data_IF_327359319874
#
_entry.id   IF_327359319874
#
_cell.length_a   1.000
_cell.length_b   1.000
_cell.length_c   1.000
_cell.angle_alpha   90.00
_cell.angle_beta   90.00
_cell.angle_gamma   90.00
#
_symmetry.space_group_name_H-M   'P 1'
#
loop_
_entity.id
_entity.type
_entity.pdbx_description
1 polymer ?
#
# COMPACT_ATOMS: atom_id res chain seq x y z
N UNK A 1 -20.06 9.51 -10.06
CA UNK A 1 -19.91 8.20 -9.73
C UNK A 1 -21.08 7.03 -9.49
N UNK A 2 -21.05 5.95 -10.04
CA UNK A 2 -21.97 5.34 -9.54
C UNK A 2 -21.53 4.13 -8.43
N UNK A 3 -22.42 3.42 -8.25
CA UNK A 3 -22.34 2.52 -6.91
C UNK A 3 -21.32 1.40 -7.54
N UNK A 4 -21.74 1.06 -8.59
CA UNK A 4 -21.08 0.23 -9.11
C UNK A 4 -19.30 0.24 -9.45
N UNK A 5 -19.47 1.59 -10.37
CA UNK A 5 -18.03 2.26 -10.15
C UNK A 5 -17.43 2.40 -9.25
N UNK A 6 -17.83 2.71 -8.23
CA UNK A 6 -16.87 2.68 -6.60
C UNK A 6 -16.78 1.45 -6.33
N UNK A 7 -17.64 0.90 -6.30
CA UNK A 7 -17.03 -1.12 -6.24
C UNK A 7 -15.96 -1.02 -7.14
N UNK A 8 -15.67 -0.90 -8.36
CA UNK A 8 -14.85 -1.11 -8.77
C UNK A 8 -13.28 -0.45 -8.75
N UNK A 9 -13.64 0.98 -8.09
CA UNK A 9 -12.60 1.68 -7.64
C UNK A 9 -11.82 1.08 -6.57
N UNK A 10 -12.34 0.29 -5.45
CA UNK A 10 -12.28 -0.25 -4.31
C UNK A 10 -11.20 -1.35 -5.09
N UNK A 11 -11.86 -2.28 -5.85
CA UNK A 11 -10.91 -3.44 -6.00
C UNK A 11 -9.64 -3.06 -7.31
N UNK A 12 -9.32 -1.90 -7.82
CA UNK A 12 -8.50 -1.23 -8.64
C UNK A 12 -7.43 -0.91 -7.71
N UNK A 13 -8.14 0.13 -6.51
CA UNK A 13 -7.43 0.22 -5.16
C UNK A 13 -6.29 -0.88 -4.54
N UNK A 14 -7.27 -1.96 -4.28
CA UNK A 14 -6.53 -3.06 -4.03
C UNK A 14 -5.60 -3.93 -4.84
N UNK A 15 -6.12 -4.22 -5.74
CA UNK A 15 -4.58 -4.52 -6.66
C UNK A 15 -3.73 -3.70 -7.44
N UNK A 16 -3.92 -2.56 -7.15
CA UNK A 16 -3.13 -1.55 -7.70
C UNK A 16 -2.03 -1.47 -6.82
N UNK A 17 -2.41 -1.43 -5.07
CA UNK A 17 -1.69 -1.25 -3.92
C UNK A 17 -0.83 -2.31 -2.99
N UNK A 18 -1.49 -3.95 -3.64
CA UNK A 18 -0.54 -5.01 -3.35
C UNK A 18 0.66 -5.00 -4.21
N UNK A 19 0.34 -4.15 -6.07
CA UNK A 19 1.46 -4.71 -6.55
C UNK A 19 2.29 -3.59 -6.58
N UNK A 20 2.00 -2.58 -6.05
CA UNK A 20 3.21 -1.43 -5.10
C UNK A 20 3.89 -1.80 -4.05
N UNK A 21 3.50 -2.66 -3.03
CA UNK A 21 4.07 -3.39 -1.92
C UNK A 21 4.79 -4.44 -2.57
N UNK A 22 4.37 -4.92 -3.29
CA UNK A 22 5.13 -6.13 -4.13
C UNK A 22 6.58 -5.71 -4.81
N UNK A 23 5.96 -4.40 -5.55
CA UNK A 23 7.33 -3.80 -6.51
C UNK A 23 8.07 -3.81 -4.89
N UNK A 24 7.92 -2.75 -3.96
CA UNK A 24 8.72 -2.24 -2.96
C UNK A 24 9.80 -3.22 -2.45
N UNK A 25 8.84 -4.23 -1.84
CA UNK A 25 9.77 -5.73 -1.20
C UNK A 25 10.76 -6.58 -1.85
N UNK A 26 10.13 -6.71 -3.02
CA UNK A 26 10.84 -7.60 -4.49
C UNK A 26 12.17 -6.86 -4.73
N UNK A 27 11.60 -5.49 -4.94
CA UNK A 27 12.86 -4.87 -6.19
C UNK A 27 13.31 -3.38 -5.25
N UNK A 28 12.45 -2.18 -4.91
CA UNK A 28 12.59 -1.01 -3.99
C UNK A 28 13.88 -1.07 -2.94
N UNK A 29 13.19 -1.83 -2.05
CA UNK A 29 13.88 -1.74 -0.39
C UNK A 29 15.39 -2.81 -0.54
N UNK A 30 15.24 -3.36 -1.06
CA UNK A 30 16.75 -4.66 -1.39
C UNK A 30 17.09 -3.41 -2.17
N UNK A 31 17.33 -2.41 -3.25
CA UNK A 31 18.23 -2.15 -3.79
C UNK A 31 18.45 -0.62 -2.58
N UNK A 32 17.69 0.01 -2.32
CA UNK A 32 17.70 1.26 -1.37
C UNK A 32 18.99 0.90 -0.07
N UNK A 33 18.63 -0.54 0.55
CA UNK A 33 19.04 -1.04 1.93
C UNK A 33 20.85 -1.25 1.37
N UNK A 34 21.03 -0.95 0.52
CA UNK A 34 22.50 -1.24 -0.46
C UNK A 34 23.31 -0.20 0.30
N UNK A 35 22.38 1.03 0.63
CA UNK A 35 23.20 2.54 0.74
C UNK A 35 22.48 3.11 1.81
N UNK A 36 21.41 2.65 2.34
CA UNK A 36 20.62 3.23 3.26
C UNK A 36 19.97 2.20 4.48
N UNK A 37 20.95 1.89 5.80
CA UNK A 37 20.61 1.24 6.40
C UNK A 37 19.18 1.73 7.26
N UNK A 38 18.55 2.23 6.88
CA UNK A 38 16.72 2.07 7.52
C UNK A 38 15.65 1.06 6.86
N UNK A 39 16.43 0.87 5.25
CA UNK A 39 15.68 -0.58 4.40
C UNK A 39 16.28 -1.82 4.67
N UNK A 40 18.00 -2.03 5.29
CA UNK A 40 18.32 -2.86 6.01
C UNK A 40 17.01 -3.62 7.16
N UNK A 41 16.78 -2.87 7.58
CA UNK A 41 16.10 -3.87 8.91
C UNK A 41 14.52 -2.91 8.51
N UNK A 42 13.63 -2.95 7.37
CA UNK A 42 12.47 -2.77 6.77
C UNK A 42 11.51 -3.70 7.07
N UNK A 43 11.63 -4.32 8.87
CA UNK A 43 10.78 -5.05 9.48
C UNK A 43 9.31 -3.91 10.04
N UNK A 44 9.85 -2.87 10.40
CA UNK A 44 8.51 -2.01 10.45
C UNK A 44 7.41 -1.80 8.84
N UNK A 45 8.71 -1.37 8.23
CA UNK A 45 7.61 -1.29 6.61
C UNK A 45 6.65 -2.28 6.29
N UNK A 46 7.65 -3.49 5.91
CA UNK A 46 6.57 -4.89 5.93
C UNK A 46 5.75 -5.01 7.19
N UNK A 47 5.62 -4.83 8.35
CA UNK A 47 4.74 -4.97 9.50
C UNK A 47 3.65 -4.44 9.12
N UNK A 48 3.75 -3.09 8.58
CA UNK A 48 2.44 -1.77 8.31
C UNK A 48 2.02 -2.96 6.60
N UNK A 49 2.72 -2.98 5.66
CA UNK A 49 2.14 -4.04 4.76
C UNK A 49 1.15 -4.86 4.99
N UNK A 50 1.61 -5.81 6.20
CA UNK A 50 0.36 -6.91 6.98
C UNK A 50 -0.56 -6.65 6.72
N UNK A 51 -0.55 -5.49 7.92
CA UNK A 51 -1.88 -4.99 8.05
C UNK A 51 -2.94 -4.41 7.40
N UNK A 52 -2.37 -3.57 6.19
CA UNK A 52 -2.77 -3.06 5.08
C UNK A 52 -3.30 -4.00 4.31
N UNK A 53 -2.49 -5.08 3.76
CA UNK A 53 -3.03 -6.73 2.75
C UNK A 53 -3.97 -7.19 3.90
N UNK A 54 -4.06 -7.15 5.08
CA UNK A 54 -5.59 -7.76 5.97
C UNK A 54 -6.70 -7.40 5.60
N UNK A 55 -6.59 -5.90 5.58
CA UNK A 55 -7.60 -5.03 4.77
C UNK A 55 -7.97 -4.66 4.12
N UNK A 56 -7.14 -5.01 3.08
CA UNK A 56 -7.39 -5.20 1.57
C UNK A 56 -8.16 -6.25 1.22
N UNK A 57 -7.82 -6.94 1.47
CA UNK A 57 -8.50 -8.60 1.44
C UNK A 57 -9.84 -8.39 1.94
N UNK A 58 -10.32 -7.82 2.86
CA UNK A 58 -11.69 -7.64 3.35
C UNK A 58 -12.24 -6.75 2.73
N UNK A 59 -12.03 -5.64 2.01
CA UNK A 59 -12.85 -4.76 1.16
C UNK A 59 -12.79 -5.15 -0.38
N UNK A 60 -11.76 -6.27 -0.68
CA UNK A 60 -11.71 -6.64 -1.89
C UNK A 60 -12.79 -7.58 -1.90
N UNK A 61 -12.82 -8.62 -0.28
CA UNK A 61 -14.14 -9.19 -0.99
C UNK A 61 -15.32 -8.96 -0.65
N UNK A 62 -15.65 -7.86 0.25
CA UNK A 62 -16.80 -7.28 0.33
C UNK A 62 -17.25 -6.61 -0.74
N UNK A 63 -16.62 -5.54 -1.81
CA UNK A 63 -16.81 -5.31 -3.15
C UNK A 63 -17.12 -6.40 -4.51
N UNK A 64 -16.62 -6.93 -4.10
CA UNK A 64 -17.02 -8.37 -5.00
C UNK A 64 -18.19 -9.22 -5.05
N UNK A 65 -18.27 -9.45 -3.15
CA UNK A 65 -19.89 -9.44 -2.95
C UNK A 65 -21.23 -9.11 -3.56
N UNK A 66 -20.87 -7.22 -2.92
CA UNK A 66 -21.57 -6.34 -3.88
C UNK A 66 -21.89 -6.36 -5.25
N UNK A 67 -20.72 -6.58 -5.61
CA UNK A 67 -20.67 -6.84 -7.73
C UNK A 67 -21.73 -7.57 -7.98
N UNK A 68 -21.36 -9.01 -6.78
CA UNK A 68 -22.38 -10.41 -7.70
C UNK A 68 -23.44 -10.13 -6.83
N UNK A 69 -24.27 -9.51 -6.23
CA UNK A 69 -25.36 -9.49 -5.43
C UNK A 69 -25.65 -10.63 -4.59
N UNK A 70 -24.66 -10.45 -3.99
CA UNK A 70 -24.53 -11.41 -2.62
C UNK A 70 -24.89 -10.93 -1.78
N UNK A 71 -24.51 -9.26 -1.27
CA UNK A 71 -24.42 -8.56 -0.24
C UNK A 71 -25.08 -7.40 -0.87
N UNK A 72 -25.94 -6.66 -0.09
CA UNK A 72 -26.60 -5.43 -0.37
C UNK A 72 -25.24 -4.45 0.13
N UNK A 73 -24.66 -2.75 -0.50
CA UNK A 73 -23.69 -2.20 -0.14
C UNK A 73 -24.29 -1.29 0.92
N UNK A 74 -23.78 -1.42 2.09
CA UNK A 74 -23.77 -0.93 3.51
C UNK A 74 -22.78 0.01 3.75
N UNK A 75 -22.42 0.93 3.39
CA UNK A 75 -21.78 2.16 3.63
C UNK A 75 -20.85 2.33 5.03
N UNK A 76 -21.71 1.95 6.20
CA UNK A 76 -21.20 1.77 7.54
C UNK A 76 -20.22 0.41 7.50
N UNK A 77 -21.01 -0.36 6.68
CA UNK A 77 -19.83 -1.57 7.05
C UNK A 77 -18.64 -1.17 6.22
N UNK A 78 -18.70 -0.77 4.84
CA UNK A 78 -17.56 -0.60 4.36
C UNK A 78 -16.87 0.62 5.14
N UNK A 79 -16.98 1.43 5.69
CA UNK A 79 -16.25 2.39 6.54
C UNK A 79 -15.27 1.59 7.57
N UNK A 80 -16.20 0.58 8.00
CA UNK A 80 -15.86 -0.11 9.31
C UNK A 80 -14.30 -0.69 8.48
N UNK A 81 -14.86 -1.24 7.30
CA UNK A 81 -13.47 -2.13 6.94
C UNK A 81 -12.51 -1.00 6.50
N UNK A 82 -12.78 -0.08 5.96
CA UNK A 82 -11.87 0.93 5.42
C UNK A 82 -10.88 1.64 6.93
N UNK A 83 -11.39 1.45 8.07
CA UNK A 83 -10.97 1.78 9.42
C UNK A 83 -9.97 0.99 10.11
N UNK A 84 -9.82 -0.48 9.30
CA UNK A 84 -8.95 -1.63 10.00
C UNK A 84 -7.15 -1.38 9.66
N UNK A 85 -7.51 -0.57 8.04
CA UNK A 85 -6.02 0.06 8.09
C UNK A 85 -5.59 1.07 7.77
N UNK A 86 -7.00 1.77 7.46
CA UNK A 86 -6.59 3.62 7.04
C UNK A 86 -5.60 4.41 7.39
N UNK A 87 -5.73 4.39 9.03
CA UNK A 87 -4.77 4.91 9.91
C UNK A 87 -3.33 4.25 9.49
N UNK A 88 -2.93 2.82 9.17
CA UNK A 88 -1.65 2.40 9.07
C UNK A 88 -1.48 2.98 8.03
N UNK A 89 -2.09 3.16 6.63
CA UNK A 89 -1.76 3.31 5.38
C UNK A 89 -0.75 5.19 5.70
N UNK A 90 -2.03 5.31 6.52
CA UNK A 90 -1.13 7.08 6.71
C UNK A 90 -0.15 7.34 7.05
N UNK A 91 0.41 6.16 8.60
CA UNK A 91 1.70 6.31 9.04
C UNK A 91 2.61 5.52 8.14
N UNK A 92 2.39 4.55 7.57
CA UNK A 92 3.53 3.42 6.72
C UNK A 92 3.97 4.92 5.37
N UNK A 93 2.65 5.52 4.87
CA UNK A 93 3.01 6.89 3.49
C UNK A 93 3.96 7.67 4.30
N UNK A 94 3.57 8.13 5.77
CA UNK A 94 4.57 9.24 6.46
C UNK A 94 6.01 8.50 6.57
N UNK A 95 6.20 7.30 7.58
CA UNK A 95 7.53 6.55 7.73
C UNK A 95 7.77 6.13 6.45
N UNK A 96 7.36 5.62 5.45
CA UNK A 96 8.32 5.65 4.09
C UNK A 96 8.59 7.17 3.45
N UNK A 97 8.12 7.83 3.24
CA UNK A 97 8.58 9.16 2.69
C UNK A 97 9.72 10.21 3.60
N UNK A 98 9.24 9.93 5.04
CA UNK A 98 10.59 10.24 6.24
C UNK A 98 11.65 9.02 5.90
N UNK A 99 12.34 7.82 5.38
CA UNK A 99 12.69 6.93 5.15
C UNK A 99 13.38 7.49 3.71
N UNK A 100 13.02 8.09 2.90
CA UNK A 100 12.65 7.84 1.61
C UNK A 100 13.38 9.63 1.37
N UNK A 101 13.47 10.49 2.47
CA UNK A 101 13.69 11.71 2.68
C UNK A 101 15.57 12.42 2.36
N UNK A 102 15.24 13.24 1.92
CA UNK A 102 16.81 13.93 1.11
C UNK A 102 17.45 14.06 2.35
N UNK A 103 17.57 13.81 3.31
CA UNK A 103 17.95 14.43 4.62
C UNK A 103 19.46 13.68 4.71
N UNK A 104 19.42 12.96 4.10
CA UNK A 104 21.00 12.16 4.13
C UNK A 104 20.88 11.64 2.54
N UNK A 105 21.68 12.51 1.72
CA UNK A 105 21.49 12.18 0.09
C UNK A 105 22.51 10.80 -0.01
N UNK A 106 22.01 9.92 -0.17
CA UNK A 106 22.61 8.02 -0.25
C UNK A 106 22.69 7.85 -1.77
N UNK A 107 22.17 8.44 -2.82
CA UNK A 107 21.99 8.48 -4.26
C UNK A 107 22.11 10.16 -4.69
N UNK A 108 22.75 10.00 -6.08
CA UNK A 108 22.39 11.42 -6.66
C UNK A 108 21.40 11.14 -8.11
N UNK A 109 21.24 12.13 -8.26
CA UNK A 109 19.72 12.38 -8.86
C UNK A 109 20.04 11.53 -10.33
N UNK A 110 21.36 11.58 -10.95
CA UNK A 110 21.96 10.39 -11.73
C UNK A 110 21.39 9.22 -11.59
N UNK A 111 21.99 9.20 -10.55
CA UNK A 111 21.75 7.11 -10.15
C UNK A 111 20.41 6.85 -9.48
N UNK A 112 19.69 7.62 -9.32
CA UNK A 112 18.38 7.46 -8.58
C UNK A 112 17.43 7.51 -9.85
N UNK A 113 17.86 8.30 -11.38
CA UNK A 113 17.22 7.85 -12.55
C UNK A 113 17.74 6.34 -13.39
N UNK A 114 18.88 5.96 -12.54
CA UNK A 114 19.29 4.48 -13.34
C UNK A 114 19.38 3.29 -12.10
N UNK A 115 18.55 3.84 -11.14
CA UNK A 115 18.24 2.50 -10.41
C UNK A 115 18.17 0.93 -10.73
N UNK A 116 18.18 -0.02 -10.83
CA UNK A 116 17.60 -1.22 -11.06
C UNK A 116 16.63 -1.99 -10.61
N UNK A 117 15.50 -0.90 -10.97
CA UNK A 117 13.92 -1.16 -10.03
C UNK A 117 13.25 -1.88 -10.97
#
# INVERSE_FOLDING_TARGET
MSIKGYLNLCLEFCENLEAHHQIEEIRVFPVLATRMPAFANHDKLIAQHKVIHKGLAKLESYAQNCLQGRTDLRWNELKGILDVFGTTIWEHLDDEVRQLGAEETHWSAHEMTRMPI
#
